data_IF_623540324153
#
_entry.id   IF_623540324153
#
_cell.length_a   1.000
_cell.length_b   1.000
_cell.length_c   1.000
_cell.angle_alpha   90.00
_cell.angle_beta   90.00
_cell.angle_gamma   90.00
#
_symmetry.space_group_name_H-M   'P 1'
#
loop_
_entity.id
_entity.type
_entity.pdbx_description
1 polymer ?
#
# COMPACT_ATOMS: atom_id res chain seq x y z
N UNK A 1 39.09 -6.58 -33.66
CA UNK A 1 38.08 -6.12 -32.20
C UNK A 1 37.28 -7.16 -31.97
N UNK A 2 37.46 -7.68 -31.19
CA UNK A 2 36.31 -8.84 -30.25
C UNK A 2 34.57 -8.16 -30.33
N UNK A 3 33.88 -7.71 -31.06
CA UNK A 3 32.70 -7.05 -31.15
C UNK A 3 31.56 -7.95 -29.92
N UNK A 4 30.84 -7.32 -29.75
CA UNK A 4 29.65 -7.82 -28.67
C UNK A 4 29.75 -8.90 -28.71
N UNK A 5 28.88 -9.71 -27.49
CA UNK A 5 28.23 -11.22 -28.11
C UNK A 5 26.80 -11.02 -29.11
N UNK A 6 26.73 -10.07 -29.25
CA UNK A 6 25.23 -9.80 -30.03
C UNK A 6 25.90 -9.73 -31.24
N UNK A 7 26.83 -9.02 -31.37
CA UNK A 7 27.46 -8.94 -32.99
C UNK A 7 27.66 -9.83 -33.86
N UNK A 8 28.58 -10.73 -32.31
CA UNK A 8 29.02 -12.64 -33.08
C UNK A 8 28.22 -13.49 -33.25
N UNK A 9 26.79 -13.13 -33.27
CA UNK A 9 26.20 -14.35 -32.80
C UNK A 9 25.60 -14.67 -34.00
N UNK A 10 25.09 -15.47 -34.76
CA UNK A 10 24.39 -16.02 -36.07
C UNK A 10 22.54 -15.96 -35.63
N UNK A 11 22.13 -15.67 -36.75
CA UNK A 11 20.69 -15.26 -36.46
C UNK A 11 20.10 -16.72 -36.47
N UNK A 12 20.29 -18.04 -36.26
CA UNK A 12 20.32 -19.18 -35.84
C UNK A 12 20.55 -19.16 -34.10
N UNK A 13 21.70 -18.77 -33.83
CA UNK A 13 21.76 -18.97 -32.46
C UNK A 13 21.13 -17.97 -31.37
N UNK A 14 20.74 -16.61 -32.40
CA UNK A 14 19.56 -16.00 -31.93
C UNK A 14 18.40 -16.50 -31.71
N UNK A 15 17.95 -16.74 -32.62
CA UNK A 15 16.46 -17.53 -32.86
C UNK A 15 16.16 -18.48 -31.66
N UNK A 16 17.40 -19.24 -31.16
CA UNK A 16 17.38 -20.08 -30.39
C UNK A 16 17.19 -20.05 -28.86
N UNK A 17 17.93 -18.65 -28.45
CA UNK A 17 17.73 -18.57 -27.30
C UNK A 17 17.01 -17.26 -27.19
N UNK A 18 16.62 -16.53 -28.57
CA UNK A 18 14.80 -15.94 -28.00
C UNK A 18 13.79 -16.81 -27.90
N UNK A 19 13.55 -18.13 -28.30
CA UNK A 19 13.03 -18.90 -28.32
C UNK A 19 13.16 -19.61 -26.64
N UNK A 20 14.41 -20.33 -26.37
CA UNK A 20 14.08 -20.55 -24.83
C UNK A 20 14.14 -19.61 -23.63
N UNK A 21 14.11 -18.10 -24.00
CA UNK A 21 13.24 -17.01 -23.01
C UNK A 21 11.74 -17.17 -23.47
N UNK A 22 11.60 -17.06 -24.72
CA UNK A 22 10.24 -17.27 -24.34
C UNK A 22 9.35 -17.98 -23.96
N UNK A 23 10.01 -19.64 -24.28
CA UNK A 23 9.57 -20.84 -23.14
C UNK A 23 9.64 -20.41 -21.78
N UNK A 24 10.72 -19.94 -21.08
CA UNK A 24 10.60 -19.56 -19.98
C UNK A 24 9.88 -18.32 -19.40
N UNK A 25 9.78 -17.85 -20.17
CA UNK A 25 8.50 -16.60 -20.24
C UNK A 25 6.89 -17.13 -19.92
N UNK A 26 6.60 -17.63 -20.80
CA UNK A 26 5.66 -18.94 -20.76
C UNK A 26 5.08 -19.57 -19.05
N UNK A 27 6.26 -20.01 -19.11
CA UNK A 27 6.68 -20.85 -17.69
C UNK A 27 6.61 -20.07 -15.94
N UNK A 28 6.97 -19.28 -16.59
CA UNK A 28 6.30 -17.71 -15.59
C UNK A 28 5.12 -17.34 -15.42
N UNK A 29 4.52 -17.21 -16.72
CA UNK A 29 3.30 -17.17 -16.91
C UNK A 29 2.15 -18.42 -16.38
N UNK A 30 2.32 -19.33 -16.24
CA UNK A 30 1.58 -20.67 -16.03
C UNK A 30 1.95 -20.88 -14.78
N UNK A 31 2.98 -20.05 -13.89
CA UNK A 31 3.26 -20.57 -12.28
C UNK A 31 2.34 -19.56 -11.59
N UNK A 32 2.08 -18.34 -12.40
CA UNK A 32 1.41 -17.13 -11.87
C UNK A 32 -0.17 -17.53 -12.17
N UNK A 33 -0.47 -18.23 -13.29
CA UNK A 33 -1.84 -18.02 -13.44
C UNK A 33 -2.31 -19.92 -13.08
N UNK A 34 -1.55 -20.78 -13.02
CA UNK A 34 -2.26 -22.07 -12.62
C UNK A 34 -2.17 -22.26 -11.51
N UNK A 35 -0.80 -21.58 -10.63
CA UNK A 35 -0.10 -22.17 -9.01
C UNK A 35 -0.56 -21.34 -8.11
N UNK A 36 -0.55 -20.32 -8.31
CA UNK A 36 -0.36 -18.91 -7.54
C UNK A 36 -2.45 -18.64 -7.82
N UNK A 37 -2.45 -18.56 -6.11
CA UNK A 37 -3.91 -17.89 -6.15
C UNK A 37 -3.94 -16.23 -6.28
N UNK A 38 -4.67 -15.94 -6.27
CA UNK A 38 -5.09 -14.48 -6.43
C UNK A 38 -4.23 -13.52 -5.31
N UNK A 39 -3.82 -12.48 -5.58
CA UNK A 39 -2.49 -11.97 -5.00
C UNK A 39 -2.79 -11.21 -3.48
N UNK A 40 -4.22 -10.93 -3.90
CA UNK A 40 -5.01 -10.09 -2.09
C UNK A 40 -6.16 -10.54 -2.29
N UNK A 41 -6.32 -10.89 -1.20
CA UNK A 41 -8.03 -11.20 -0.79
C UNK A 41 -8.57 -9.72 -0.17
N UNK A 42 -9.76 -9.69 -0.01
CA UNK A 42 -10.52 -8.69 0.77
C UNK A 42 -11.92 -9.31 1.99
N UNK A 43 -11.95 -9.18 3.30
CA UNK A 43 -12.78 -9.86 3.41
C UNK A 43 -13.82 -8.47 4.57
N UNK A 44 -15.11 -8.40 3.80
CA UNK A 44 -15.77 -7.65 4.92
C UNK A 44 -16.43 -7.93 6.43
N UNK A 45 -16.17 -7.06 6.88
CA UNK A 45 -16.65 -7.31 8.33
C UNK A 45 -17.60 -6.06 8.66
N UNK A 46 -18.68 -6.58 9.53
CA UNK A 46 -19.91 -5.68 9.93
C UNK A 46 -19.38 -5.69 11.67
N UNK A 47 -18.90 -3.98 12.30
CA UNK A 47 -19.00 -4.18 13.45
C UNK A 47 -20.00 -4.28 14.24
N UNK A 48 -19.93 -5.08 15.49
CA UNK A 48 -20.53 -5.14 16.81
C UNK A 48 -20.69 -4.04 17.67
N UNK A 49 -22.14 -3.64 17.60
CA UNK A 49 -22.33 -2.53 18.52
C UNK A 49 -22.56 -2.62 19.80
N UNK A 50 -20.83 -2.51 20.69
CA UNK A 50 -21.02 -3.53 22.41
C UNK A 50 -21.39 -1.76 23.15
N UNK A 51 -22.00 -1.76 24.46
CA UNK A 51 -22.12 -0.64 25.33
C UNK A 51 -20.72 -1.06 26.14
N UNK A 52 -19.73 -0.48 26.32
CA UNK A 52 -18.76 0.24 27.61
C UNK A 52 -19.24 0.60 28.84
N UNK A 53 -19.07 -0.58 29.81
CA UNK A 53 -19.13 -0.39 31.15
C UNK A 53 -18.32 0.33 31.80
N UNK A 54 -18.19 0.54 32.99
CA UNK A 54 -17.06 1.78 33.10
C UNK A 54 -15.63 1.09 33.60
N UNK A 55 -15.23 -0.03 33.60
CA UNK A 55 -14.08 -0.69 33.24
C UNK A 55 -13.70 -1.19 31.83
N UNK A 56 -12.34 -0.39 32.20
CA UNK A 56 -11.53 -0.11 30.76
C UNK A 56 -10.78 -2.03 30.20
N UNK A 57 -12.12 -2.61 29.80
CA UNK A 57 -11.73 -3.62 29.01
C UNK A 57 -12.00 -3.90 27.58
N UNK A 58 -11.04 -5.44 27.02
CA UNK A 58 -10.99 -5.06 25.32
C UNK A 58 -12.71 -5.88 25.51
N UNK A 59 -13.43 -5.15 24.78
CA UNK A 59 -14.99 -6.19 24.50
C UNK A 59 -15.04 -6.91 22.75
N UNK A 60 -14.87 -7.93 23.18
CA UNK A 60 -14.59 -8.59 22.20
C UNK A 60 -16.26 -9.12 21.50
N UNK A 61 -16.31 -8.80 20.25
CA UNK A 61 -17.80 -9.26 19.48
C UNK A 61 -18.15 -10.44 19.84
N UNK A 62 -17.69 -11.46 19.87
CA UNK A 62 -17.86 -12.94 20.12
C UNK A 62 -16.99 -13.75 21.01
N UNK A 63 -17.59 -14.70 21.42
CA UNK A 63 -16.57 -15.65 22.05
C UNK A 63 -17.12 -15.48 23.35
N UNK A 64 -16.58 -16.82 24.46
CA UNK A 64 -17.08 -16.54 26.16
C UNK A 64 -17.20 -14.97 27.03
N UNK A 65 -16.49 -14.18 26.89
CA UNK A 65 -16.26 -12.74 27.44
C UNK A 65 -16.81 -11.40 26.12
N UNK A 66 -18.22 -11.95 25.49
CA UNK A 66 -18.05 -11.63 24.23
C UNK A 66 -19.62 -10.40 25.21
N UNK A 67 -19.17 -8.65 24.25
CA UNK A 67 -19.49 -7.65 24.78
C UNK A 67 -20.92 -7.70 24.98
N UNK A 68 -21.56 -6.76 26.06
CA UNK A 68 -23.10 -6.65 25.81
C UNK A 68 -23.58 -6.01 24.28
N UNK A 69 -24.02 -6.62 23.52
CA UNK A 69 -24.75 -5.82 22.53
C UNK A 69 -25.66 -5.44 22.44
N UNK A 70 -25.69 -4.36 21.30
CA UNK A 70 -27.10 -3.58 20.87
C UNK A 70 -27.30 -3.98 19.42
N UNK A 71 -28.65 -4.41 18.85
CA UNK A 71 -28.45 -4.46 17.67
C UNK A 71 -29.18 -3.23 16.96
N UNK A 72 -29.65 -1.92 17.79
CA UNK A 72 -29.74 -0.51 16.88
C UNK A 72 -30.00 0.58 17.61
N UNK A 73 -30.26 1.75 17.28
CA UNK A 73 -29.73 2.69 18.10
C UNK A 73 -30.49 3.53 18.77
N UNK A 74 -31.95 2.52 17.77
CA UNK A 74 -33.18 2.80 18.90
C UNK A 74 -33.07 2.07 20.25
N UNK A 75 -32.64 0.74 20.44
CA UNK A 75 -32.32 -0.03 21.82
C UNK A 75 -31.59 0.69 22.35
N UNK A 76 -30.35 1.70 21.84
CA UNK A 76 -29.43 2.36 22.99
C UNK A 76 -30.09 3.38 23.34
N UNK A 77 -31.28 4.18 22.74
CA UNK A 77 -32.27 5.43 23.15
C UNK A 77 -32.83 4.80 24.16
N UNK A 78 -33.71 3.97 24.26
CA UNK A 78 -34.50 3.16 25.43
C UNK A 78 -33.65 2.63 26.20
N UNK A 79 -32.59 2.43 26.54
CA UNK A 79 -31.67 1.98 27.06
C UNK A 79 -30.69 3.26 27.91
N UNK A 80 -31.04 4.61 27.65
CA UNK A 80 -31.03 5.48 27.63
C UNK A 80 -28.82 5.62 27.93
N UNK A 81 -28.30 5.07 27.14
CA UNK A 81 -27.06 4.74 26.60
C UNK A 81 -26.29 6.11 25.89
N UNK A 82 -25.61 6.38 25.91
CA UNK A 82 -24.81 7.53 26.05
C UNK A 82 -24.08 7.37 24.35
N UNK A 83 -24.12 8.28 23.41
CA UNK A 83 -23.25 7.71 21.95
C UNK A 83 -21.33 7.70 22.60
N UNK A 84 -21.08 7.92 23.70
CA UNK A 84 -19.66 7.91 23.96
C UNK A 84 -19.45 6.66 24.58
N UNK A 85 -20.81 5.56 24.68
CA UNK A 85 -20.47 4.49 25.71
C UNK A 85 -20.54 3.44 24.59
N UNK A 86 -21.38 3.61 23.31
CA UNK A 86 -21.13 2.84 22.36
C UNK A 86 -19.74 2.77 21.50
N UNK A 87 -19.04 1.40 21.42
CA UNK A 87 -17.92 0.92 20.92
C UNK A 87 -18.26 -0.27 19.81
N UNK A 88 -17.92 0.46 18.22
CA UNK A 88 -17.68 -0.62 17.41
C UNK A 88 -16.31 -1.59 17.34
N UNK A 89 -16.88 -2.92 18.12
CA UNK A 89 -16.22 -3.78 17.82
C UNK A 89 -16.32 -4.97 16.96
N UNK A 90 -14.41 -4.79 16.32
CA UNK A 90 -14.38 -6.15 14.95
C UNK A 90 -13.21 -6.72 14.88
N UNK A 91 -13.46 -8.08 15.34
CA UNK A 91 -12.44 -9.06 15.47
C UNK A 91 -11.73 -9.69 13.94
N UNK A 92 -10.57 -9.49 13.73
CA UNK A 92 -10.09 -9.63 12.80
C UNK A 92 -9.04 -11.33 13.17
N UNK A 93 -9.35 -12.03 12.47
CA UNK A 93 -9.68 -12.81 11.16
C UNK A 93 -11.46 -13.46 11.74
N UNK A 94 -12.38 -13.49 11.04
CA UNK A 94 -13.47 -14.31 11.57
C UNK A 94 -13.23 -15.92 12.56
N UNK A 95 -14.49 -15.78 13.42
CA UNK A 95 -14.55 -17.07 14.32
C UNK A 95 -14.29 -18.33 13.18
N UNK A 96 -13.12 -19.08 13.69
CA UNK A 96 -12.71 -20.17 13.07
C UNK A 96 -11.36 -20.16 11.85
N UNK A 97 -11.11 -19.01 11.78
CA UNK A 97 -9.42 -18.50 11.32
C UNK A 97 -9.14 -17.92 11.90
N UNK A 98 -7.72 -18.17 11.37
CA UNK A 98 -6.60 -17.55 12.20
C UNK A 98 -5.44 -17.16 10.91
N UNK A 99 -4.87 -15.44 11.29
CA UNK A 99 -3.86 -14.97 10.19
C UNK A 99 -2.68 -15.55 10.53
N UNK A 100 -1.77 -15.72 9.89
CA UNK A 100 -0.32 -16.18 9.49
C UNK A 100 0.74 -14.69 8.74
N UNK A 101 1.78 -14.77 9.42
CA UNK A 101 3.20 -14.02 8.82
C UNK A 101 3.30 -14.08 7.17
N UNK A 102 2.46 -15.11 6.36
CA UNK A 102 2.44 -15.48 5.31
C UNK A 102 1.59 -14.10 4.64
N UNK A 103 0.80 -13.97 5.13
CA UNK A 103 -0.21 -12.49 5.08
C UNK A 103 0.48 -11.62 4.13
N UNK A 104 1.66 -11.30 4.79
CA UNK A 104 2.71 -10.02 4.71
C UNK A 104 1.99 -8.60 5.64
N UNK A 105 0.89 -7.88 4.88
CA UNK A 105 0.52 -6.87 5.12
C UNK A 105 -1.04 -6.74 5.37
N UNK A 106 -1.14 -6.33 6.04
CA UNK A 106 -2.70 -6.03 6.44
C UNK A 106 -3.53 -4.31 6.13
N UNK A 107 -4.16 -4.75 4.90
CA UNK A 107 -4.68 -2.92 4.95
C UNK A 107 -6.08 -3.02 5.34
N UNK A 108 -6.66 -1.99 5.91
CA UNK A 108 -7.60 -1.81 6.71
C UNK A 108 -8.39 -0.96 6.02
N UNK A 109 -9.54 -0.64 5.77
CA UNK A 109 -10.90 0.50 5.61
C UNK A 109 -11.87 0.26 5.94
N UNK A 110 -12.19 1.57 6.51
CA UNK A 110 -13.63 1.94 7.20
C UNK A 110 -14.79 2.31 5.83
N UNK A 111 -15.83 1.73 5.87
CA UNK A 111 -16.85 1.87 5.18
C UNK A 111 -18.28 2.05 6.45
N UNK A 112 -18.66 3.51 6.19
CA UNK A 112 -19.75 3.93 6.64
C UNK A 112 -21.29 4.00 6.19
N UNK A 113 -22.06 3.16 6.76
CA UNK A 113 -23.24 3.33 6.74
C UNK A 113 -23.94 4.70 7.24
N UNK A 114 -24.40 5.97 6.56
CA UNK A 114 -25.23 6.76 7.29
C UNK A 114 -26.65 7.47 6.32
N UNK A 115 -27.32 7.51 7.34
CA UNK A 115 -28.75 7.16 6.61
C UNK A 115 -28.94 9.08 6.66
N UNK A 116 -29.46 9.36 5.50
CA UNK A 116 -30.20 10.41 5.52
C UNK A 116 -31.16 11.14 6.76
N UNK A 117 -31.26 11.93 7.05
CA UNK A 117 -31.98 12.27 8.28
C UNK A 117 -32.52 14.18 8.18
N UNK A 118 -33.29 14.58 8.29
CA UNK A 118 -33.81 16.18 7.81
C UNK A 118 -33.14 16.76 9.26
N UNK A 119 -33.49 16.65 10.20
CA UNK A 119 -32.64 17.00 11.61
C UNK A 119 -31.69 16.72 11.57
N UNK A 120 -30.99 16.21 10.97
CA UNK A 120 -29.53 15.62 11.39
C UNK A 120 -28.76 15.00 10.19
N UNK A 121 -28.36 16.18 9.08
CA UNK A 121 -27.78 16.50 8.08
C UNK A 121 -26.35 16.51 8.41
N UNK A 122 -25.57 15.95 7.34
CA UNK A 122 -24.13 16.01 7.39
C UNK A 122 -23.92 17.11 7.20
N UNK A 123 -23.39 17.80 8.39
CA UNK A 123 -22.90 19.51 8.36
C UNK A 123 -22.26 19.93 7.37
N UNK A 124 -22.38 20.69 6.42
CA UNK A 124 -21.63 21.38 5.36
C UNK A 124 -21.22 22.46 6.30
N UNK A 125 -19.66 22.28 6.80
CA UNK A 125 -19.21 23.40 7.64
C UNK A 125 -18.54 24.16 6.20
N UNK A 126 -19.16 25.25 5.72
CA UNK A 126 -18.73 27.09 5.40
C UNK A 126 -17.02 26.82 4.14
N UNK A 127 -17.44 26.92 2.85
CA UNK A 127 -16.58 27.44 2.09
C UNK A 127 -15.92 26.49 0.74
N UNK A 128 -16.84 26.09 -0.04
CA UNK A 128 -16.88 25.50 -1.33
C UNK A 128 -16.28 24.21 -1.20
N UNK A 129 -16.30 23.43 -0.13
CA UNK A 129 -15.26 22.15 -0.16
C UNK A 129 -16.25 21.21 0.49
N UNK A 130 -16.39 20.50 0.23
CA UNK A 130 -17.67 19.74 0.90
C UNK A 130 -16.86 18.38 1.90
N UNK A 131 -16.85 18.63 2.83
CA UNK A 131 -15.78 17.52 3.60
C UNK A 131 -16.28 18.22 5.09
N UNK A 132 -16.34 16.64 5.82
CA UNK A 132 -16.84 16.49 7.54
C UNK A 132 -15.49 15.58 8.12
N UNK A 133 -14.70 16.12 9.07
CA UNK A 133 -13.76 15.78 9.61
C UNK A 133 -14.78 14.77 10.55
N UNK A 134 -14.57 13.51 10.46
CA UNK A 134 -14.37 12.49 12.09
C UNK A 134 -13.19 12.36 12.63
N UNK A 135 -13.19 12.35 13.77
CA UNK A 135 -12.69 11.84 14.91
C UNK A 135 -12.85 10.76 15.56
N UNK A 136 -11.99 9.38 15.34
CA UNK A 136 -11.92 8.76 15.96
C UNK A 136 -11.52 8.50 16.69
N UNK A 137 -11.69 8.47 18.58
CA UNK A 137 -10.88 8.56 19.98
C UNK A 137 -10.78 6.66 19.91
N UNK A 138 -9.63 6.46 20.59
CA UNK A 138 -9.62 4.85 21.22
C UNK A 138 -9.66 3.71 20.20
N UNK A 139 -8.67 3.98 19.57
CA UNK A 139 -8.40 1.96 18.98
C UNK A 139 -7.11 2.13 19.66
N UNK A 140 -7.22 1.16 20.87
CA UNK A 140 -6.36 0.43 21.26
C UNK A 140 -6.15 -0.60 20.33
N UNK A 141 -4.92 -0.88 19.49
CA UNK A 141 -4.24 -2.06 18.62
C UNK A 141 -3.00 -2.25 19.86
N UNK A 142 -3.54 -3.58 20.46
CA UNK A 142 -2.22 -3.90 20.57
C UNK A 142 -0.97 -2.65 22.36
N UNK A 143 -1.74 -2.29 23.11
CA UNK A 143 -1.80 -0.79 24.02
C UNK A 143 -1.13 0.41 23.17
N UNK A 144 -1.24 0.58 21.50
CA UNK A 144 -1.37 1.35 21.17
C UNK A 144 -3.04 2.21 20.90
N UNK A 145 -2.69 3.52 21.67
CA UNK A 145 -4.25 3.86 21.69
C UNK A 145 -3.99 5.48 20.92
N UNK A 146 -4.83 5.79 19.54
CA UNK A 146 -4.29 6.85 18.83
C UNK A 146 -5.79 7.37 18.54
N UNK A 147 -5.72 8.83 18.88
CA UNK A 147 -6.95 8.88 18.01
C UNK A 147 -6.36 9.82 16.58
N UNK A 148 -7.50 9.24 15.51
CA UNK A 148 -7.12 9.54 13.95
C UNK A 148 -8.25 10.58 13.80
N UNK A 149 -7.97 11.05 12.71
CA UNK A 149 -8.94 11.70 11.73
C UNK A 149 -9.05 11.71 10.72
N UNK A 150 -10.16 11.83 10.10
CA UNK A 150 -10.53 11.27 8.90
C UNK A 150 -11.89 12.28 8.22
N UNK A 151 -11.17 12.68 6.89
CA UNK A 151 -12.45 13.58 6.13
C UNK A 151 -13.78 12.42 5.51
N UNK A 152 -14.73 13.01 6.20
CA UNK A 152 -15.80 11.90 5.04
C UNK A 152 -16.19 13.01 3.88
N UNK A 153 -16.18 12.17 2.99
CA UNK A 153 -16.65 12.58 1.73
C UNK A 153 -17.97 11.98 1.47
N UNK A 154 -19.13 12.51 1.61
CA UNK A 154 -20.44 11.78 1.24
C UNK A 154 -21.49 12.41 0.23
N UNK A 155 -21.36 12.02 -0.69
CA UNK A 155 -22.56 12.15 -1.75
C UNK A 155 -23.85 12.05 -1.51
N UNK A 156 -24.97 12.78 -1.83
CA UNK A 156 -26.53 12.35 -1.39
C UNK A 156 -27.02 12.50 -2.81
N UNK A 157 -27.11 11.09 -3.74
CA UNK A 157 -27.74 11.76 -4.93
C UNK A 157 -29.44 12.28 -5.23
N UNK A 158 -30.10 12.10 -4.41
CA UNK A 158 -31.46 11.95 -4.42
C UNK A 158 -31.39 13.88 -3.63
N UNK A 159 -32.89 13.77 -4.13
CA UNK A 159 -33.31 15.14 -3.52
C UNK A 159 -33.59 15.21 -2.15
N UNK A 160 -32.93 16.09 -1.24
CA UNK A 160 -33.23 16.14 0.67
C UNK A 160 -34.98 16.56 0.81
N UNK A 161 -35.64 15.45 0.85
CA UNK A 161 -37.28 16.20 0.81
C UNK A 161 -37.31 15.16 2.09
N UNK A 162 -38.54 15.19 2.54
CA UNK A 162 -38.65 14.31 3.68
C UNK A 162 -39.00 12.84 3.46
N UNK A 163 -39.74 13.13 1.60
CA UNK A 163 -39.82 11.53 1.25
C UNK A 163 -38.63 10.49 1.27
N UNK A 164 -37.50 11.46 1.68
CA UNK A 164 -36.95 10.22 0.82
C UNK A 164 -35.15 10.51 2.29
N UNK A 165 -36.49 10.27 3.82
CA UNK A 165 -35.79 10.48 4.69
C UNK A 165 -35.44 8.59 4.65
N UNK A 166 -34.44 8.09 5.34
CA UNK A 166 -33.85 6.73 6.06
C UNK A 166 -33.21 6.22 5.06
N UNK A 167 -32.98 6.83 3.49
CA UNK A 167 -31.97 6.66 2.46
C UNK A 167 -30.71 7.23 3.01
N UNK A 168 -29.45 6.14 2.13
CA UNK A 168 -28.30 5.87 2.49
C UNK A 168 -27.33 7.19 1.81
N UNK A 169 -26.79 7.93 2.09
CA UNK A 169 -25.49 8.37 1.81
C UNK A 169 -24.50 7.31 0.85
N UNK A 170 -24.08 7.99 -0.19
CA UNK A 170 -22.76 7.31 -1.27
C UNK A 170 -21.29 8.14 -0.47
N UNK A 171 -20.89 7.57 0.84
CA UNK A 171 -19.48 7.66 1.12
C UNK A 171 -18.32 7.08 0.34
N UNK A 172 -17.32 7.86 0.88
CA UNK A 172 -16.12 7.70 0.39
C UNK A 172 -15.43 6.72 1.49
N UNK A 173 -15.13 5.45 0.68
CA UNK A 173 -14.42 4.42 1.72
C UNK A 173 -12.87 5.31 2.49
N UNK A 174 -12.72 5.07 3.35
CA UNK A 174 -11.72 5.82 4.70
C UNK A 174 -10.49 5.26 4.13
N UNK A 175 -9.29 5.33 4.46
CA UNK A 175 -8.11 4.84 5.13
C UNK A 175 -8.01 4.60 6.14
N UNK A 176 -7.94 3.72 6.89
CA UNK A 176 -8.20 2.96 8.74
C UNK A 176 -6.73 2.57 8.88
N UNK A 177 -6.19 2.08 8.59
CA UNK A 177 -4.94 1.36 9.31
C UNK A 177 -4.14 0.36 7.97
N UNK A 178 -3.09 0.69 8.44
CA UNK A 178 -1.85 -0.41 7.76
C UNK A 178 -0.83 -1.12 8.28
N UNK A 179 -0.76 -2.05 8.52
CA UNK A 179 0.17 -2.99 9.00
C UNK A 179 1.19 -3.44 8.14
N UNK A 180 2.48 -3.44 7.85
CA UNK A 180 3.54 -3.78 7.09
C UNK A 180 4.22 -5.34 7.72
N UNK A 181 3.69 -5.28 8.83
CA UNK A 181 4.10 -6.81 9.10
C UNK A 181 2.62 -7.12 9.99
N UNK A 182 2.11 -8.80 9.77
CA UNK A 182 1.46 -9.57 10.81
C UNK A 182 1.92 -10.39 11.79
N UNK A 183 2.70 -10.10 12.63
CA UNK A 183 3.09 -10.50 13.65
C UNK A 183 2.42 -11.61 14.96
N UNK A 184 0.89 -10.97 14.76
CA UNK A 184 -0.13 -12.03 15.88
C UNK A 184 -1.13 -12.84 14.64
N UNK A 185 -1.93 -13.55 15.41
CA UNK A 185 -3.11 -14.00 14.59
C UNK A 185 -4.08 -13.71 14.75
N UNK A 186 -4.19 -12.69 15.87
CA UNK A 186 -6.03 -12.12 15.97
C UNK A 186 -5.68 -11.09 16.18
N UNK A 187 -6.78 -9.46 15.66
CA UNK A 187 -6.60 -8.60 15.62
C UNK A 187 -8.02 -8.07 16.51
N UNK A 188 -7.95 -6.91 17.32
CA UNK A 188 -9.31 -6.67 17.75
C UNK A 188 -9.33 -4.87 17.76
N UNK A 189 -10.59 -4.50 16.60
CA UNK A 189 -10.62 -3.33 16.73
C UNK A 189 -11.36 -2.58 17.39
N UNK A 190 -11.48 -1.62 18.56
CA UNK A 190 -12.41 -1.09 19.35
C UNK A 190 -12.50 0.02 18.61
N UNK A 191 -13.30 0.15 17.97
CA UNK A 191 -13.42 1.87 17.35
C UNK A 191 -14.46 2.81 18.40
N UNK A 192 -14.01 3.51 18.81
CA UNK A 192 -14.79 4.58 19.42
C UNK A 192 -15.54 6.36 18.33
N UNK A 193 -16.65 6.39 18.75
CA UNK A 193 -17.06 8.11 18.19
C UNK A 193 -17.52 9.23 19.22
N UNK A 194 -16.76 9.26 19.96
CA UNK A 194 -16.52 10.00 21.04
C UNK A 194 -17.34 11.65 20.69
N UNK A 195 -18.73 12.63 20.79
CA UNK A 195 -18.78 13.22 20.55
C UNK A 195 -18.66 14.94 21.56
N UNK A 196 -17.90 15.22 21.53
CA UNK A 196 -17.67 16.59 22.44
C UNK A 196 -17.81 17.97 22.16
N UNK A 197 -18.76 18.26 22.00
CA UNK A 197 -19.27 20.23 21.62
C UNK A 197 -18.32 20.94 21.82
N UNK A 198 -17.37 20.74 23.21
CA UNK A 198 -16.40 21.94 23.20
C UNK A 198 -15.54 22.00 22.50
N UNK A 199 -15.32 21.01 21.76
CA UNK A 199 -13.84 21.04 20.80
C UNK A 199 -14.52 20.77 19.19
N UNK A 200 -16.09 20.69 19.03
CA UNK A 200 -16.71 20.05 17.74
C UNK A 200 -16.49 19.12 17.03
N UNK A 201 -16.35 18.39 17.97
CA UNK A 201 -15.93 16.90 17.67
C UNK A 201 -16.90 15.88 16.99
N UNK A 202 -17.03 15.03 16.21
CA UNK A 202 -17.93 14.13 15.70
C UNK A 202 -19.60 15.00 15.99
N UNK A 203 -19.50 16.41 15.45
CA UNK A 203 -21.14 17.05 15.51
C UNK A 203 -21.39 17.08 14.10
N UNK A 204 -22.72 16.69 13.94
CA UNK A 204 -23.37 16.63 12.20
C UNK A 204 -22.66 15.52 11.48
N UNK A 205 -22.38 14.68 11.86
CA UNK A 205 -21.62 13.58 11.24
C UNK A 205 -22.46 13.07 10.53
N UNK A 206 -24.17 13.02 10.69
CA UNK A 206 -25.44 12.02 9.72
C UNK A 206 -25.57 11.44 10.89
N UNK A 207 -27.10 10.50 10.21
CA UNK A 207 -27.50 9.74 11.52
C UNK A 207 -26.32 8.06 10.71
N UNK A 208 -25.51 7.76 11.52
CA UNK A 208 -24.86 6.42 11.45
C UNK A 208 -25.58 5.63 11.85
N UNK A 209 -25.87 4.52 10.90
CA UNK A 209 -26.83 3.04 11.07
C UNK A 209 -25.56 2.09 11.47
N UNK A 210 -24.64 1.83 10.39
CA UNK A 210 -23.69 0.87 10.87
C UNK A 210 -21.99 1.28 10.53
N UNK A 211 -21.02 0.63 10.87
CA UNK A 211 -20.00 0.76 10.33
C UNK A 211 -19.63 -0.77 10.01
N UNK A 212 -18.60 -0.70 8.93
CA UNK A 212 -18.69 -1.71 7.86
C UNK A 212 -16.69 -1.68 8.13
N UNK A 213 -16.06 -2.69 8.04
CA UNK A 213 -14.60 -2.83 8.05
C UNK A 213 -13.98 -3.77 7.08
N UNK A 214 -13.55 -3.50 5.86
CA UNK A 214 -13.19 -4.09 5.00
C UNK A 214 -11.34 -4.28 5.37
N UNK A 215 -10.79 -5.46 5.41
CA UNK A 215 -9.50 -5.93 5.43
C UNK A 215 -9.12 -6.43 4.49
N UNK A 216 -7.81 -5.91 3.95
CA UNK A 216 -7.02 -6.53 2.85
C UNK A 216 -5.90 -6.83 3.17
N UNK A 217 -5.55 -8.35 2.65
CA UNK A 217 -4.25 -9.02 3.28
C UNK A 217 -3.70 -9.58 1.31
N UNK A 218 -2.47 -9.75 1.43
CA UNK A 218 -1.88 -10.16 0.48
C UNK A 218 -2.34 -11.88 0.76
N UNK A 219 -2.50 -12.65 -0.05
CA UNK A 219 -2.98 -14.19 -0.35
C UNK A 219 -1.41 -15.31 0.11
N UNK A 220 -1.86 -16.16 1.19
CA UNK A 220 -0.77 -16.77 1.81
C UNK A 220 0.05 -17.56 0.95
N UNK A 221 -0.74 -17.81 -0.29
CA UNK A 221 -0.30 -19.06 -1.43
C UNK A 221 0.55 -18.38 -2.13
N UNK A 222 -0.33 -16.94 -2.48
CA UNK A 222 0.55 -15.98 -3.32
C UNK A 222 1.78 -16.02 -2.92
N UNK A 223 1.96 -15.48 -1.96
CA UNK A 223 3.01 -15.34 -1.01
C UNK A 223 3.89 -16.20 -0.96
N UNK A 224 4.02 -17.28 -1.10
CA UNK A 224 4.69 -18.96 -1.13
C UNK A 224 5.55 -18.88 -2.93
N UNK A 225 4.74 -18.70 -3.69
CA UNK A 225 5.07 -18.81 -4.77
C UNK A 225 5.67 -17.68 -5.33
N UNK A 226 5.48 -16.06 -4.82
CA UNK A 226 5.83 -15.19 -5.09
C UNK A 226 7.64 -15.67 -4.06
N UNK A 227 7.81 -15.89 -2.89
CA UNK A 227 9.01 -16.21 -2.42
C UNK A 227 9.95 -17.76 -3.44
N UNK A 228 9.07 -18.46 -3.70
CA UNK A 228 10.32 -19.52 -4.56
C UNK A 228 10.50 -18.88 -5.68
N UNK A 229 9.90 -17.88 -6.19
CA UNK A 229 9.92 -17.62 -8.16
C UNK A 229 11.32 -16.53 -7.28
N UNK A 230 11.65 -15.83 -6.72
CA UNK A 230 12.48 -14.66 -5.97
C UNK A 230 13.85 -15.82 -5.88
N UNK A 231 13.37 -16.39 -4.74
CA UNK A 231 14.93 -17.49 -4.58
C UNK A 231 15.47 -18.05 -5.49
N UNK A 232 14.59 -18.69 -6.44
CA UNK A 232 14.78 -19.24 -7.73
C UNK A 232 15.58 -18.41 -9.14
N UNK A 233 15.59 -17.14 -8.94
CA UNK A 233 15.61 -16.13 -9.50
C UNK A 233 16.97 -15.21 -9.38
N UNK A 234 16.82 -15.12 -8.51
CA UNK A 234 18.34 -14.80 -7.42
C UNK A 234 19.92 -15.00 -8.12
N UNK A 235 19.73 -16.79 -7.65
CA UNK A 235 21.57 -16.91 -8.09
C UNK A 235 21.12 -16.97 -9.81
N UNK A 236 20.23 -17.31 -10.16
CA UNK A 236 20.20 -17.41 -11.53
C UNK A 236 21.00 -15.97 -12.57
N UNK A 237 19.71 -15.06 -11.87
CA UNK A 237 20.87 -13.50 -12.41
C UNK A 237 22.02 -13.23 -11.78
N UNK A 238 22.28 -13.80 -10.44
CA UNK A 238 23.40 -13.14 -9.87
C UNK A 238 24.94 -13.94 -10.45
N UNK A 239 24.55 -15.46 -11.00
CA UNK A 239 25.89 -16.41 -11.95
C UNK A 239 26.18 -15.25 -12.87
N UNK A 240 24.54 -15.21 -13.73
CA UNK A 240 24.71 -14.08 -15.01
C UNK A 240 25.27 -12.73 -14.66
N UNK A 241 25.21 -12.15 -14.31
CA UNK A 241 26.12 -10.58 -13.93
C UNK A 241 27.51 -10.73 -13.48
N UNK A 242 27.62 -11.71 -12.02
CA UNK A 242 29.06 -12.24 -12.24
C UNK A 242 30.54 -12.77 -13.43
N UNK A 243 29.18 -13.22 -14.17
CA UNK A 243 29.78 -13.83 -15.84
C UNK A 243 29.77 -12.77 -16.67
N UNK A 244 28.82 -11.83 -16.52
CA UNK A 244 28.82 -10.63 -17.32
C UNK A 244 30.12 -9.69 -16.96
N UNK A 245 30.22 -9.49 -16.06
CA UNK A 245 31.29 -8.34 -15.00
C UNK A 245 32.76 -8.81 -15.24
N UNK A 246 33.07 -10.02 -15.14
CA UNK A 246 34.37 -10.90 -15.75
C UNK A 246 34.89 -10.92 -16.43
N UNK A 247 34.04 -11.03 -17.85
CA UNK A 247 33.76 -11.00 -19.21
C UNK A 247 34.38 -9.30 -19.62
N UNK A 248 33.73 -8.12 -18.87
CA UNK A 248 33.77 -6.88 -19.50
C UNK A 248 35.12 -6.65 -18.60
N UNK A 249 35.67 -6.92 -17.61
CA UNK A 249 36.70 -6.87 -17.28
C UNK A 249 38.23 -7.49 -17.87
N UNK A 250 37.97 -8.34 -18.65
CA UNK A 250 39.01 -9.17 -19.01
C UNK A 250 39.34 -8.33 -20.55
N UNK A 251 38.84 -7.82 -20.68
CA UNK A 251 38.99 -6.46 -21.95
C UNK A 251 40.12 -6.23 -21.90
N UNK A 252 40.59 -6.02 -22.60
CA UNK A 252 42.45 -5.04 -22.70
C UNK A 252 41.95 -3.03 -23.14
N UNK A 253 40.34 -2.88 -22.75
CA UNK A 253 39.76 -2.17 -22.75
C UNK A 253 39.15 -1.34 -21.93
N UNK A 254 39.08 0.07 -21.21
CA UNK A 254 38.26 0.39 -20.28
C UNK A 254 37.18 0.26 -20.45
N UNK A 255 36.15 -0.39 -19.86
CA UNK A 255 34.68 -0.90 -19.49
C UNK A 255 33.61 0.91 -20.42
N UNK A 256 32.58 0.47 -21.21
CA UNK A 256 32.21 1.47 -22.04
C UNK A 256 30.81 2.04 -20.98
N UNK A 257 30.18 3.07 -21.22
CA UNK A 257 29.22 3.53 -20.32
C UNK A 257 28.18 2.39 -20.22
N UNK A 258 27.61 1.84 -21.66
CA UNK A 258 26.50 0.67 -22.02
C UNK A 258 27.14 -0.37 -20.94
N UNK A 259 28.41 -0.48 -20.66
CA UNK A 259 28.68 -1.87 -19.96
C UNK A 259 28.33 -1.52 -18.41
N UNK A 260 28.97 -0.15 -18.08
CA UNK A 260 28.74 0.17 -16.87
C UNK A 260 26.94 -0.06 -16.19
N UNK A 261 25.95 0.63 -17.40
CA UNK A 261 24.87 0.92 -16.79
C UNK A 261 24.14 -0.82 -16.92
N UNK A 262 24.33 -1.35 -17.96
CA UNK A 262 23.86 -2.61 -18.00
C UNK A 262 24.51 -3.29 -16.79
N UNK A 263 25.49 -3.52 -16.08
CA UNK A 263 25.83 -3.94 -15.14
C UNK A 263 24.95 -3.26 -13.36
N UNK A 264 25.12 -1.70 -13.44
CA UNK A 264 24.33 -1.63 -12.52
C UNK A 264 22.77 -1.64 -12.83
N UNK A 265 22.07 -1.85 -13.79
CA UNK A 265 20.28 -2.34 -13.70
C UNK A 265 21.03 -3.89 -13.48
N UNK A 266 21.47 -4.91 -13.80
CA UNK A 266 21.78 -6.11 -13.39
C UNK A 266 21.80 -6.43 -11.95
N UNK A 267 21.98 -5.35 -11.29
CA UNK A 267 22.61 -5.27 -9.83
C UNK A 267 21.54 -5.01 -8.99
N UNK A 268 20.81 -3.56 -9.81
CA UNK A 268 19.43 -3.44 -8.79
C UNK A 268 18.51 -4.49 -9.33
N UNK A 269 18.44 -5.46 -10.40
CA UNK A 269 17.13 -6.04 -10.42
C UNK A 269 17.94 -7.57 -9.52
N UNK A 270 18.71 -7.56 -8.98
CA UNK A 270 19.31 -8.57 -8.10
C UNK A 270 18.75 -8.37 -6.70
N UNK A 271 19.08 -6.84 -6.68
CA UNK A 271 18.83 -6.31 -5.19
C UNK A 271 17.17 -6.50 -5.21
N UNK A 272 15.96 -6.35 -6.37
CA UNK A 272 14.69 -6.50 -6.02
C UNK A 272 14.14 -8.17 -5.65
N UNK A 273 14.98 -8.99 -6.32
CA UNK A 273 14.94 -10.47 -6.13
C UNK A 273 15.32 -10.91 -4.78
N UNK A 274 16.25 -10.52 -4.29
CA UNK A 274 16.73 -10.46 -3.12
C UNK A 274 15.55 -11.17 -2.06
N UNK A 275 15.84 -12.77 -1.68
CA UNK A 275 14.06 -12.65 -0.95
C UNK A 275 14.64 -12.84 1.12
N UNK A 276 14.78 -11.14 0.84
CA UNK A 276 14.93 -10.93 2.34
C UNK A 276 13.45 -10.98 2.88
N UNK A 277 12.39 -10.89 2.39
CA UNK A 277 10.86 -11.08 2.81
C UNK A 277 10.45 -12.58 3.72
N UNK A 278 11.64 -13.58 3.12
CA UNK A 278 11.97 -14.80 4.16
C UNK A 278 11.83 -14.48 5.24
N UNK A 279 12.68 -13.81 5.76
CA UNK A 279 12.36 -13.20 6.88
C UNK A 279 11.73 -12.67 8.02
N UNK A 280 10.80 -11.91 7.28
CA UNK A 280 9.27 -11.63 7.79
C UNK A 280 8.57 -12.61 8.08
N UNK A 281 8.50 -13.81 7.54
CA UNK A 281 7.98 -15.07 7.92
C UNK A 281 8.47 -15.03 9.81
N UNK A 282 9.99 -15.10 10.42
CA UNK A 282 10.13 -15.60 11.23
C UNK A 282 10.06 -14.50 12.60
N UNK A 283 10.54 -13.23 11.41
CA UNK A 283 10.46 -11.42 12.33
C UNK A 283 9.45 -10.97 11.87
N UNK A 284 8.79 -10.32 13.32
CA UNK A 284 7.92 -9.18 12.42
C UNK A 284 8.81 -7.78 12.33
N UNK A 285 9.03 -7.76 11.17
CA UNK A 285 9.76 -6.38 10.40
C UNK A 285 8.57 -5.79 9.87
N UNK A 286 8.36 -4.43 10.37
CA UNK A 286 7.12 -3.49 9.87
C UNK A 286 7.64 -2.84 8.80
N UNK A 287 8.88 -2.34 8.61
CA UNK A 287 9.84 -1.89 7.63
C UNK A 287 9.91 -2.54 6.41
N UNK A 288 9.55 -3.66 6.11
CA UNK A 288 9.39 -4.61 4.71
C UNK A 288 8.64 -4.06 3.61
N UNK A 289 7.78 -3.22 4.09
CA UNK A 289 6.82 -2.46 2.89
C UNK A 289 7.67 -1.56 2.03
N UNK A 290 7.68 -0.74 3.14
CA UNK A 290 8.75 0.39 2.17
C UNK A 290 9.92 -0.07 1.94
N UNK A 291 10.59 -0.92 1.96
CA UNK A 291 12.49 -1.65 1.70
C UNK A 291 11.83 -2.23 0.60
N UNK A 292 10.56 -2.78 0.06
CA UNK A 292 10.15 -3.36 -0.73
C UNK A 292 10.07 -2.11 -2.18
N UNK A 293 9.78 -1.30 -1.74
CA UNK A 293 9.07 -0.05 -2.83
C UNK A 293 10.44 0.68 -3.05
N UNK A 294 11.66 0.86 -2.08
CA UNK A 294 12.64 1.27 -2.26
C UNK A 294 13.28 0.76 -3.26
N UNK A 295 13.49 -0.45 -3.61
CA UNK A 295 14.39 -1.36 -4.15
C UNK A 295 13.37 -1.31 -5.51
N UNK A 296 12.20 -1.58 -5.72
CA UNK A 296 11.51 -1.48 -7.06
C UNK A 296 11.68 0.15 -7.78
N UNK A 297 11.53 0.95 -6.77
CA UNK A 297 11.69 2.47 -7.42
C UNK A 297 13.57 2.55 -7.51
N UNK A 298 14.17 1.92 -7.01
CA UNK A 298 16.28 2.23 -7.41
C UNK A 298 15.65 1.71 -9.05
N UNK A 299 15.29 0.16 -9.14
CA UNK A 299 15.62 -0.40 -10.29
C UNK A 299 14.59 0.42 -11.72
N UNK A 300 13.01 0.65 -11.56
CA UNK A 300 12.49 1.37 -12.34
C UNK A 300 13.60 3.24 -12.86
N UNK A 301 14.47 3.80 -11.65
CA UNK A 301 15.15 5.11 -11.84
C UNK A 301 15.88 4.52 -13.01
N UNK A 302 16.77 3.60 -12.84
CA UNK A 302 18.38 3.07 -13.56
C UNK A 302 17.35 2.39 -14.63
N UNK A 303 16.33 1.75 -14.78
CA UNK A 303 16.28 1.39 -16.05
C UNK A 303 15.70 2.47 -17.08
N UNK A 304 14.72 3.23 -16.65
CA UNK A 304 14.65 4.92 -17.59
C UNK A 304 15.89 5.41 -17.50
N UNK A 305 16.76 5.39 -16.96
CA UNK A 305 18.09 5.87 -17.15
C UNK A 305 18.86 5.24 -18.49
N UNK A 306 18.80 3.76 -18.11
CA UNK A 306 19.45 3.05 -18.73
C UNK A 306 18.87 2.99 -20.62
N UNK A 307 17.20 3.33 -20.63
CA UNK A 307 16.81 3.23 -21.62
C UNK A 307 17.17 4.77 -22.56
N UNK A 308 17.11 5.71 -21.85
CA UNK A 308 17.44 7.05 -22.30
C UNK A 308 19.03 7.31 -23.20
N UNK A 309 19.88 6.75 -22.16
CA UNK A 309 21.71 6.76 -22.43
C UNK A 309 21.26 5.59 -23.77
N UNK A 310 20.69 4.26 -24.10
CA UNK A 310 21.29 3.49 -24.53
C UNK A 310 20.40 4.38 -25.90
N UNK A 311 19.47 4.57 -26.05
CA UNK A 311 18.69 5.48 -26.86
C UNK A 311 19.60 6.60 -27.76
N UNK A 312 20.33 7.60 -27.02
CA UNK A 312 21.00 8.12 -26.86
C UNK A 312 22.68 7.85 -27.47
N UNK A 313 23.35 6.80 -26.91
CA UNK A 313 24.54 6.35 -27.57
C UNK A 313 24.13 5.90 -28.78
N UNK A 314 23.18 5.32 -29.56
CA UNK A 314 23.02 4.61 -30.63
C UNK A 314 22.35 5.92 -31.58
N UNK A 315 21.82 6.58 -31.24
CA UNK A 315 21.20 8.01 -32.49
C UNK A 315 22.50 8.85 -32.16
N UNK A 316 23.84 8.93 -31.64
CA UNK A 316 24.58 10.01 -31.28
C UNK A 316 25.93 9.60 -32.18
N UNK A 317 26.52 11.15 -32.89
CA UNK A 317 27.75 10.72 -33.94
C UNK A 317 29.04 10.27 -33.04
N UNK A 318 29.58 10.06 -33.55
CA UNK A 318 30.81 9.40 -33.53
C UNK A 318 31.65 9.70 -31.98
N UNK A 319 32.24 11.07 -32.23
CA UNK A 319 32.85 12.06 -31.12
C UNK A 319 32.06 12.25 -30.32
N UNK A 320 30.63 12.52 -29.73
CA UNK A 320 30.16 12.89 -28.43
C UNK A 320 30.01 11.36 -27.14
N UNK A 321 30.60 10.24 -27.68
CA UNK A 321 30.09 8.79 -27.37
C UNK A 321 30.64 8.75 -25.68
N UNK A 322 30.19 8.43 -24.85
CA UNK A 322 30.93 7.61 -23.89
C UNK A 322 30.70 9.08 -22.67
N UNK A 323 30.21 9.86 -23.03
CA UNK A 323 30.40 11.34 -21.65
C UNK A 323 28.69 11.70 -20.49
N UNK A 324 28.86 10.98 -19.49
CA UNK A 324 27.33 10.90 -18.87
C UNK A 324 26.94 12.35 -18.78
N UNK A 325 28.05 13.49 -18.69
CA UNK A 325 27.65 15.00 -18.32
C UNK A 325 26.44 15.50 -19.41
N UNK A 326 26.78 14.98 -20.77
CA UNK A 326 26.11 15.16 -22.26
C UNK A 326 24.21 14.76 -21.82
N UNK A 327 24.15 13.53 -21.12
CA UNK A 327 22.84 12.67 -20.39
C UNK A 327 22.53 13.65 -19.30
N UNK A 328 23.33 14.68 -18.99
CA UNK A 328 22.80 15.35 -17.39
C UNK A 328 21.51 15.96 -17.27
N UNK A 329 21.08 16.81 -17.92
CA UNK A 329 19.82 16.71 -17.85
C UNK A 329 18.68 15.78 -18.06
N UNK A 330 18.67 14.89 -19.00
CA UNK A 330 17.29 13.67 -18.89
C UNK A 330 17.59 13.16 -17.67
N UNK A 331 18.94 12.61 -17.52
CA UNK A 331 19.00 12.28 -16.13
C UNK A 331 18.88 12.60 -14.57
N UNK A 332 19.04 14.12 -14.47
CA UNK A 332 19.02 14.62 -13.70
C UNK A 332 17.60 14.98 -13.17
N UNK A 333 16.69 15.40 -14.83
CA UNK A 333 14.90 15.17 -14.26
C UNK A 333 14.72 13.88 -13.93
N UNK A 334 15.20 12.04 -14.50
CA UNK A 334 14.90 11.34 -13.45
C UNK A 334 14.83 11.19 -12.27
N UNK A 335 16.93 11.45 -12.12
CA UNK A 335 16.77 10.83 -10.59
C UNK A 335 16.13 12.16 -9.78
N UNK A 336 15.87 13.36 -9.86
CA UNK A 336 14.83 14.48 -9.28
C UNK A 336 13.16 13.80 -9.12
N UNK A 337 13.18 13.08 -10.09
CA UNK A 337 11.25 12.62 -10.08
C UNK A 337 11.61 11.38 -9.17
N UNK A 338 12.37 10.40 -8.80
CA UNK A 338 13.10 9.55 -7.96
C UNK A 338 12.70 9.41 -6.80
N UNK A 339 12.99 10.88 -6.87
CA UNK A 339 13.81 11.57 -4.99
C UNK A 339 12.91 12.20 -4.35
N UNK A 340 11.87 12.69 -5.47
CA UNK A 340 10.19 13.35 -4.78
C UNK A 340 9.67 11.97 -4.57
N UNK A 341 9.60 10.77 -5.39
CA UNK A 341 8.62 9.89 -4.95
C UNK A 341 9.10 9.15 -3.76
N UNK A 342 10.37 8.86 -3.39
CA UNK A 342 11.22 8.37 -2.72
C UNK A 342 11.05 9.45 -1.22
N UNK A 343 10.88 10.15 -1.43
CA UNK A 343 10.50 11.41 -0.08
C UNK A 343 9.17 11.48 0.20
N UNK A 344 8.21 11.09 -1.13
CA UNK A 344 6.75 10.92 -0.56
C UNK A 344 6.58 9.69 -0.16
N UNK A 345 6.88 8.44 -0.32
CA UNK A 345 7.33 7.12 0.20
C UNK A 345 7.60 7.40 1.70
N UNK A 346 8.52 7.93 2.06
CA UNK A 346 9.06 8.05 3.16
C UNK A 346 8.55 8.97 4.23
N UNK A 347 8.13 9.77 3.65
CA UNK A 347 6.67 10.60 4.29
C UNK A 347 5.16 10.24 4.38
N UNK A 348 4.76 8.99 3.89
CA UNK A 348 3.35 8.31 4.02
C UNK A 348 3.93 6.93 4.99
N UNK A 349 4.62 6.03 4.08
CA UNK A 349 5.09 4.24 4.63
C UNK A 349 5.75 4.84 5.68
N UNK A 350 7.09 5.70 5.99
CA UNK A 350 8.00 5.96 6.76
C UNK A 350 7.39 6.53 8.05
N UNK A 351 6.12 6.87 8.12
CA UNK A 351 5.33 7.39 9.28
C UNK A 351 4.68 6.66 9.42
N UNK A 352 3.94 5.48 8.91
CA UNK A 352 3.42 4.91 9.02
C UNK A 352 3.96 3.91 10.00
N UNK A 353 5.35 3.59 9.91
CA UNK A 353 6.25 2.78 10.81
C UNK A 353 6.02 2.76 12.38
N UNK A 354 5.67 4.11 12.36
CA UNK A 354 5.85 4.86 14.02
C UNK A 354 4.01 4.71 14.32
N UNK A 355 3.13 5.15 13.35
CA UNK A 355 1.59 5.47 13.47
C UNK A 355 1.08 4.76 12.47
N UNK A 356 0.68 3.52 12.63
CA UNK A 356 0.14 2.36 11.70
C UNK A 356 -1.18 3.30 10.98
N UNK A 357 -2.23 4.23 12.34
CA UNK A 357 -3.23 4.99 11.25
C UNK A 357 -2.90 6.38 11.26
N UNK A 358 -1.94 6.60 10.40
CA UNK A 358 -1.33 7.84 9.98
C UNK A 358 -1.49 7.63 8.15
N UNK A 359 -2.22 8.66 7.74
CA UNK A 359 -2.29 8.79 6.30
C UNK A 359 -1.59 10.06 5.75
N UNK A 360 -1.24 10.50 4.90
CA UNK A 360 -1.19 11.65 4.19
C UNK A 360 -1.95 12.68 3.54
N UNK A 361 -3.25 11.62 3.51
CA UNK A 361 -4.13 12.59 2.87
C UNK A 361 -5.02 12.83 3.77
N UNK A 362 -5.21 12.45 5.28
CA UNK A 362 -6.11 13.16 6.03
C UNK A 362 -5.92 14.57 6.50
N UNK A 363 -4.74 15.06 6.01
CA UNK A 363 -3.97 16.87 6.50
C UNK A 363 -4.17 17.49 5.15
N UNK A 364 -5.13 18.32 5.13
CA UNK A 364 -4.97 18.85 4.37
C UNK A 364 -3.72 19.63 3.15
N UNK A 365 -2.66 20.07 4.47
CA UNK A 365 -1.44 20.19 4.10
C UNK A 365 -0.57 19.28 3.41
N UNK A 366 -0.77 17.82 4.19
CA UNK A 366 -0.16 16.28 3.63
C UNK A 366 -1.00 16.08 1.96
N UNK A 367 -2.33 16.56 2.29
CA UNK A 367 -2.85 15.89 0.78
C UNK A 367 -2.40 16.81 -0.60
N UNK A 368 -2.21 18.61 -0.12
CA UNK A 368 -1.70 19.18 -1.28
C UNK A 368 0.02 19.06 -1.58
N UNK A 369 0.85 18.66 -0.78
CA UNK A 369 2.20 18.18 -0.79
C UNK A 369 2.38 16.32 -1.68
N UNK A 370 1.47 16.50 -1.02
CA UNK A 370 1.47 14.96 -1.87
C UNK A 370 0.98 14.77 -3.12
N UNK A 371 0.01 15.88 -3.07
CA UNK A 371 -0.04 15.59 -5.08
C UNK A 371 0.94 16.90 -5.35
N UNK A 372 1.45 17.74 -4.64
CA UNK A 372 2.35 18.05 -5.34
C UNK A 372 3.97 17.45 -5.66
N UNK A 373 4.12 16.68 -5.05
CA UNK A 373 5.37 15.38 -5.30
C UNK A 373 4.54 14.92 -6.47
N UNK A 374 3.39 14.02 -6.46
CA UNK A 374 3.21 13.11 -7.57
C UNK A 374 2.77 13.98 -9.02
N UNK A 375 3.15 15.37 -9.32
CA UNK A 375 3.02 16.43 -10.48
C UNK A 375 4.19 16.76 -10.22
N UNK A 376 4.82 16.70 -9.63
CA UNK A 376 6.61 17.01 -10.07
C UNK A 376 7.08 15.86 -10.83
N UNK A 377 6.64 14.80 -10.49
CA UNK A 377 7.13 13.36 -10.81
C UNK A 377 6.48 13.23 -12.07
N UNK A 378 5.22 14.03 -12.51
CA UNK A 378 4.70 13.56 -13.93
C UNK A 378 5.65 14.66 -14.79
N UNK A 379 6.06 15.48 -14.63
CA UNK A 379 6.30 16.56 -15.56
C UNK A 379 7.39 16.25 -16.01
N UNK A 380 8.08 15.51 -15.49
CA UNK A 380 10.01 15.08 -15.50
C UNK A 380 10.08 14.12 -16.06
#
# INVERSE_FOLDING_TARGET
>A
MAGAIIENMSSRKLGVLGVALLLVQALAFMVGGLIAPSPTNASHYLATKCVRSHHTGWLEPWGRNSCKKVRDFGEATEQRIEASQIVFAVHVPQPGYELSPWFQYMLVVLDLDIQYWEQNKIGRWLAGKDWCEISWFDLIFNNCASVTRRTLQCTFPFTMTPENEGRRYECQMMPFLELGSLGHKFYLFNIRLPVIERSRLNMGIGAIEDLSLVEIHQNGGFTKVWFAMKTMLTPAILICLIWFWNRVYNLPRTPVLLEKLIFALGLSMTLVNLPLEWLSVGFNWTWMLLFGDVRQGLFYALLLCFWVIFCGEHLMDQMERNRLSFYWKQVGAITFGSLCLFLFDLCERGVQLKNPFYSVWATDTGAHLAVSFWVTYNLF
#
